data_IF_290714502059
#
_entry.id   IF_290714502059
#
_cell.length_a   1.000
_cell.length_b   1.000
_cell.length_c   1.000
_cell.angle_alpha   90.00
_cell.angle_beta   90.00
_cell.angle_gamma   90.00
#
_symmetry.space_group_name_H-M   'P 1'
#
loop_
_entity.id
_entity.type
_entity.pdbx_description
1 polymer ?
#
# COMPACT_ATOMS: atom_id res chain seq x y z
N UNK A 1 -46.97 8.34 -53.05
CA UNK A 1 -46.35 6.54 -53.23
C UNK A 1 -45.58 6.68 -51.26
N UNK A 2 -45.68 5.93 -50.35
CA UNK A 2 -45.42 6.22 -49.14
C UNK A 2 -44.42 5.23 -48.82
N UNK A 3 -43.51 5.64 -47.77
CA UNK A 3 -42.61 4.97 -47.01
C UNK A 3 -42.44 5.64 -45.59
N UNK A 4 -42.50 5.39 -44.90
CA UNK A 4 -42.37 6.17 -43.38
C UNK A 4 -41.44 5.65 -42.28
N UNK A 5 -40.63 6.21 -41.44
CA UNK A 5 -39.78 5.92 -40.32
C UNK A 5 -39.01 4.98 -40.31
N UNK A 6 -37.50 5.25 -39.55
CA UNK A 6 -37.12 4.63 -38.46
C UNK A 6 -35.99 5.26 -38.31
N UNK A 7 -35.66 6.05 -37.37
CA UNK A 7 -35.40 5.97 -35.83
C UNK A 7 -33.63 5.68 -35.71
N UNK A 8 -33.00 6.59 -35.25
CA UNK A 8 -31.83 6.04 -34.22
C UNK A 8 -31.25 4.92 -33.96
N UNK A 9 -29.83 4.54 -34.24
CA UNK A 9 -29.03 3.97 -33.69
C UNK A 9 -27.76 4.10 -33.65
N UNK A 10 -27.11 4.18 -32.21
CA UNK A 10 -25.80 4.15 -31.63
C UNK A 10 -23.98 4.91 -32.04
N UNK A 11 -23.74 5.61 -31.11
CA UNK A 11 -22.29 5.39 -31.04
C UNK A 11 -21.50 4.51 -31.34
N UNK A 12 -20.57 4.55 -32.08
CA UNK A 12 -19.04 3.37 -32.00
C UNK A 12 -18.03 4.40 -31.05
N UNK A 13 -18.25 4.01 -29.69
CA UNK A 13 -17.62 4.42 -28.57
C UNK A 13 -16.78 3.12 -28.42
N UNK A 14 -15.88 2.93 -29.17
CA UNK A 14 -14.90 1.49 -29.40
C UNK A 14 -13.60 1.33 -30.00
N UNK A 15 -13.02 1.63 -29.33
CA UNK A 15 -11.42 1.96 -29.27
C UNK A 15 -10.73 2.84 -27.70
N UNK A 16 -11.75 2.07 -26.50
CA UNK A 16 -10.88 1.97 -24.85
C UNK A 16 -10.12 0.70 -24.87
N UNK A 17 -9.41 0.21 -25.76
CA UNK A 17 -8.62 -1.24 -25.85
C UNK A 17 -7.20 -0.94 -26.19
N UNK A 18 -6.93 -0.16 -25.20
CA UNK A 18 -5.39 -0.71 -25.07
C UNK A 18 -5.23 -0.55 -23.33
N UNK A 19 -6.02 -1.89 -22.82
CA UNK A 19 -4.77 -3.37 -22.74
C UNK A 19 -3.29 -2.71 -22.19
N UNK A 20 -3.41 -1.94 -21.19
CA UNK A 20 -1.76 -1.95 -20.30
C UNK A 20 -2.29 -3.21 -19.32
N UNK A 21 -2.58 -4.18 -20.38
CA UNK A 21 -1.61 -6.25 -19.62
C UNK A 21 -0.65 -5.90 -19.74
N UNK A 22 0.25 -5.38 -18.26
CA UNK A 22 1.36 -5.48 -17.85
C UNK A 22 1.00 -5.07 -16.22
N UNK A 23 1.97 -6.08 -15.54
CA UNK A 23 2.20 -6.00 -14.07
C UNK A 23 2.87 -4.32 -13.76
N UNK A 24 1.71 -3.89 -13.00
CA UNK A 24 1.64 -2.37 -12.81
C UNK A 24 2.56 -2.09 -11.44
N UNK A 25 3.92 -2.30 -11.67
CA UNK A 25 4.40 -2.41 -10.81
C UNK A 25 4.58 -0.43 -10.65
N UNK A 26 4.61 -0.09 -9.10
CA UNK A 26 5.05 0.74 -8.76
C UNK A 26 5.92 1.68 -7.48
N UNK A 27 6.22 3.04 -7.48
CA UNK A 27 7.05 3.10 -6.75
C UNK A 27 5.77 4.09 -5.72
N UNK A 28 5.99 4.10 -4.22
CA UNK A 28 5.41 5.12 -3.09
C UNK A 28 6.33 5.57 -2.12
N UNK A 29 5.94 6.87 -1.71
CA UNK A 29 6.43 7.85 -0.88
C UNK A 29 5.35 8.17 0.45
N UNK A 30 5.76 7.86 1.53
CA UNK A 30 4.70 8.03 2.65
C UNK A 30 5.67 8.86 3.54
N UNK A 31 4.70 9.93 4.06
CA UNK A 31 5.79 10.59 4.95
C UNK A 31 4.56 10.49 6.79
N UNK A 32 5.40 9.34 6.84
CA UNK A 32 5.40 8.63 8.14
C UNK A 32 5.28 9.62 9.51
N UNK A 33 4.01 9.77 10.27
CA UNK A 33 3.81 10.46 11.47
C UNK A 33 4.53 9.54 12.82
N UNK A 34 5.58 10.04 14.24
CA UNK A 34 5.59 9.44 14.82
C UNK A 34 4.69 8.43 15.48
N UNK A 35 5.48 6.85 15.60
CA UNK A 35 4.27 5.83 16.11
C UNK A 35 3.46 6.33 17.62
N UNK A 36 2.73 6.51 17.88
CA UNK A 36 1.83 6.12 19.44
C UNK A 36 1.61 4.74 19.74
N UNK A 37 2.51 4.39 20.89
CA UNK A 37 3.07 3.28 21.01
C UNK A 37 1.79 2.97 22.32
N UNK A 38 1.23 1.62 22.19
CA UNK A 38 0.44 1.15 22.75
C UNK A 38 0.98 -0.53 23.47
N UNK A 39 0.64 -0.51 25.10
CA UNK A 39 1.35 -1.75 25.64
C UNK A 39 3.06 -2.13 25.32
N UNK A 40 3.21 -2.95 25.75
CA UNK A 40 5.07 -3.46 25.70
C UNK A 40 5.95 -2.73 27.02
N UNK A 41 6.49 -3.94 27.63
CA UNK A 41 7.91 -3.80 28.47
C UNK A 41 9.02 -2.73 27.36
N UNK A 42 9.28 -1.42 27.18
CA UNK A 42 10.24 -0.56 26.98
C UNK A 42 11.54 -0.32 27.30
N UNK A 43 12.49 0.44 27.79
CA UNK A 43 13.63 0.75 27.91
C UNK A 43 14.53 -0.03 28.66
N UNK A 44 13.56 -0.97 29.55
CA UNK A 44 13.93 -1.98 30.64
C UNK A 44 13.54 -3.10 31.06
N UNK A 45 13.29 -3.79 29.70
CA UNK A 45 13.09 -5.12 29.81
C UNK A 45 12.43 -5.95 28.84
N UNK A 46 11.71 -5.43 27.30
CA UNK A 46 11.61 -6.16 26.13
C UNK A 46 10.27 -7.00 26.32
N UNK A 47 9.19 -6.51 26.11
CA UNK A 47 8.43 -7.85 25.75
C UNK A 47 7.23 -6.80 24.89
N UNK A 48 7.11 -7.46 23.58
CA UNK A 48 5.66 -7.03 22.57
C UNK A 48 5.39 -5.47 22.55
N UNK A 49 5.94 -4.56 22.22
CA UNK A 49 5.02 -2.82 21.72
C UNK A 49 4.60 -3.31 20.39
N UNK A 50 3.07 -2.63 20.69
CA UNK A 50 2.35 -2.01 19.70
C UNK A 50 2.45 -0.37 19.64
N UNK A 51 2.12 -0.29 18.32
CA UNK A 51 1.93 0.77 18.04
C UNK A 51 1.44 1.36 16.50
N UNK A 52 0.55 2.13 16.80
CA UNK A 52 -0.15 2.83 15.61
C UNK A 52 0.37 3.92 14.72
N UNK A 53 0.23 4.23 13.60
CA UNK A 53 1.16 5.18 13.14
C UNK A 53 0.50 5.26 11.82
N UNK A 54 0.73 6.31 10.82
CA UNK A 54 -0.13 6.96 9.45
C UNK A 54 0.64 7.70 8.93
N UNK A 55 0.08 8.22 8.02
CA UNK A 55 0.24 9.06 7.04
C UNK A 55 -0.03 9.41 5.60
N UNK A 56 0.26 10.68 4.89
CA UNK A 56 -0.15 11.41 3.35
C UNK A 56 0.62 10.34 2.90
N UNK A 57 0.46 9.58 2.05
CA UNK A 57 1.09 8.93 0.92
C UNK A 57 1.19 9.55 -0.64
N UNK A 58 2.06 9.43 -1.38
CA UNK A 58 2.23 9.50 -3.39
C UNK A 58 2.71 8.44 -3.77
N UNK A 59 1.54 7.77 -4.48
CA UNK A 59 2.16 6.55 -5.76
C UNK A 59 2.39 7.04 -6.98
N UNK A 60 3.17 6.62 -7.26
CA UNK A 60 3.57 6.83 -9.48
C UNK A 60 3.13 6.11 -9.43
N UNK A 61 2.26 5.61 -10.30
CA UNK A 61 2.73 4.49 -11.58
C UNK A 61 3.66 4.27 -12.70
N UNK A 62 4.04 2.65 -13.11
CA UNK A 62 4.42 2.91 -14.09
C UNK A 62 4.86 3.89 -15.91
N UNK A 63 3.36 4.08 -15.66
CA UNK A 63 2.56 4.79 -16.73
C UNK A 63 3.02 6.60 -16.10
N UNK A 64 3.55 6.70 -15.26
CA UNK A 64 4.19 7.95 -14.61
C UNK A 64 2.50 9.01 -13.71
N UNK A 65 1.09 8.11 -13.90
CA UNK A 65 0.41 8.95 -13.44
C UNK A 65 1.03 8.25 -11.86
N UNK A 66 0.23 9.66 -11.00
CA UNK A 66 0.02 9.49 -9.48
C UNK A 66 -0.95 9.55 -8.46
N UNK A 67 -1.11 8.68 -7.71
CA UNK A 67 -2.32 8.63 -6.56
C UNK A 67 -1.87 9.20 -5.81
N UNK A 68 -2.79 9.73 -4.91
CA UNK A 68 -2.23 10.05 -3.48
C UNK A 68 -3.53 9.73 -2.36
N UNK A 69 -3.00 9.69 -1.08
CA UNK A 69 -4.05 9.30 -0.01
C UNK A 69 -3.30 9.43 1.38
N UNK A 70 -4.24 8.46 2.19
CA UNK A 70 -3.61 8.53 3.66
C UNK A 70 -3.59 6.73 3.79
N UNK A 71 -2.26 6.66 4.54
CA UNK A 71 -1.65 5.21 5.05
C UNK A 71 -2.12 5.50 6.45
N UNK A 72 -2.82 4.56 6.77
CA UNK A 72 -2.95 4.16 8.51
C UNK A 72 -2.55 2.68 8.63
N UNK A 73 -1.22 2.26 9.80
CA UNK A 73 -1.28 1.26 10.02
C UNK A 73 -1.11 0.84 11.41
N UNK A 74 -1.07 -0.73 11.96
CA UNK A 74 -0.60 -0.76 13.25
C UNK A 74 0.73 -1.89 13.29
N UNK A 75 1.39 -1.72 13.88
CA UNK A 75 2.74 -2.47 14.34
C UNK A 75 2.55 -3.45 15.54
N UNK A 76 3.40 -4.27 15.61
CA UNK A 76 4.20 -4.90 16.96
C UNK A 76 4.75 -5.76 16.46
N UNK A 77 5.72 -5.41 17.40
CA UNK A 77 7.40 -6.16 17.40
C UNK A 77 7.38 -7.55 18.21
N UNK A 78 7.92 -8.71 17.39
CA UNK A 78 8.17 -10.17 18.07
C UNK A 78 9.46 -10.50 18.61
N UNK A 79 9.06 -11.00 19.39
CA UNK A 79 10.52 -11.67 20.37
C UNK A 79 11.58 -12.31 19.93
N UNK A 80 12.53 -12.14 20.01
CA UNK A 80 13.57 -12.26 18.93
C UNK A 80 14.43 -13.73 18.72
N UNK A 81 13.61 -14.78 19.45
CA UNK A 81 13.76 -16.50 19.75
C UNK A 81 13.28 -17.23 18.37
N UNK A 82 12.15 -16.38 17.92
CA UNK A 82 11.44 -17.35 16.96
C UNK A 82 10.87 -16.87 15.47
N UNK A 83 11.37 -15.58 15.07
CA UNK A 83 10.56 -14.56 14.37
C UNK A 83 11.70 -14.54 13.29
N UNK A 84 10.97 -14.51 11.83
CA UNK A 84 11.62 -14.40 10.69
C UNK A 84 11.62 -13.04 9.90
N UNK A 85 10.75 -12.29 10.95
CA UNK A 85 10.73 -10.77 11.21
C UNK A 85 10.73 -9.97 12.46
N UNK A 86 11.36 -8.78 12.52
CA UNK A 86 11.43 -8.13 14.39
C UNK A 86 10.44 -7.27 14.28
N UNK A 87 9.62 -7.03 12.95
CA UNK A 87 8.07 -6.01 13.39
C UNK A 87 7.33 -6.58 12.44
N UNK A 88 5.88 -6.64 12.55
CA UNK A 88 5.09 -6.90 11.48
C UNK A 88 3.95 -5.59 11.79
N UNK A 89 3.95 -4.74 10.56
CA UNK A 89 2.87 -3.97 10.07
C UNK A 89 1.75 -4.44 9.54
N UNK A 90 0.67 -4.21 10.11
CA UNK A 90 -0.73 -4.40 8.91
C UNK A 90 -1.28 -2.59 8.59
N UNK A 91 -1.53 -2.30 7.47
CA UNK A 91 -1.88 -0.98 6.86
C UNK A 91 -3.03 -0.99 6.35
N UNK A 92 -3.99 -0.02 5.94
CA UNK A 92 -4.87 0.22 4.99
C UNK A 92 -4.01 1.37 4.52
N UNK A 93 -4.38 2.07 3.03
CA UNK A 93 -3.99 2.72 2.66
C UNK A 93 -5.63 3.03 1.91
N UNK A 94 -6.03 4.24 1.40
CA UNK A 94 -7.30 4.99 1.48
C UNK A 94 -6.78 5.85 0.19
N UNK A 95 -7.28 6.29 -0.94
CA UNK A 95 -6.66 7.44 -1.83
C UNK A 95 -7.91 8.71 -1.21
N UNK A 96 -6.96 9.77 -1.64
CA UNK A 96 -8.09 10.96 -1.10
C UNK A 96 -9.27 11.20 -1.34
N UNK A 97 -10.06 10.74 -2.73
CA UNK A 97 -11.53 10.71 -2.57
C UNK A 97 -12.19 9.32 -2.43
N UNK A 98 -11.27 8.58 -1.36
CA UNK A 98 -11.82 7.58 -0.74
C UNK A 98 -12.32 6.53 -2.07
N UNK A 99 -12.31 6.41 -3.13
CA UNK A 99 -13.00 5.38 -3.97
C UNK A 99 -11.77 4.13 -4.25
N UNK A 100 -10.20 4.19 -3.97
CA UNK A 100 -9.89 3.04 -3.59
C UNK A 100 -9.04 3.20 -2.28
N UNK A 101 -9.27 1.78 -1.55
CA UNK A 101 -8.80 1.31 -0.48
C UNK A 101 -7.73 0.00 -0.65
N UNK A 102 -6.57 0.11 -0.22
CA UNK A 102 -6.07 -1.65 0.00
C UNK A 102 -5.31 -1.64 1.29
N UNK A 103 -5.09 -3.26 1.02
CA UNK A 103 -4.73 -3.61 2.80
C UNK A 103 -3.09 -4.04 2.68
N UNK A 104 -2.95 -3.86 3.24
CA UNK A 104 -1.22 -4.24 3.11
C UNK A 104 -0.32 -4.59 4.20
N UNK A 105 0.35 -5.88 4.46
CA UNK A 105 0.36 -6.17 5.60
C UNK A 105 2.11 -6.04 5.28
N UNK A 106 3.35 -5.85 5.79
CA UNK A 106 4.53 -6.05 5.92
C UNK A 106 5.33 -6.61 7.16
N UNK A 107 6.54 -7.65 6.73
CA UNK A 107 7.44 -8.23 7.82
C UNK A 107 8.97 -7.16 7.98
N UNK A 108 8.73 -6.61 8.45
CA UNK A 108 10.27 -5.76 8.53
C UNK A 108 11.43 -6.39 9.86
N UNK A 109 12.82 -5.88 9.34
CA UNK A 109 13.28 -6.22 10.12
C UNK A 109 14.64 -4.82 10.08
N UNK A 110 15.28 -4.70 11.23
CA UNK A 110 16.25 -3.50 11.78
C UNK A 110 17.57 -3.54 10.16
N UNK A 111 17.56 -2.76 9.95
CA UNK A 111 19.12 -2.68 9.07
C UNK A 111 20.09 -1.69 9.63
N UNK A 112 21.09 -2.02 10.02
CA UNK A 112 22.24 -1.42 10.84
C UNK A 112 22.54 -1.74 11.96
N UNK A 113 22.87 -1.36 12.38
CA UNK A 113 23.30 -1.27 14.27
C UNK A 113 22.10 0.07 15.14
N UNK A 114 21.83 -0.90 16.03
CA UNK A 114 20.61 -0.13 16.75
C UNK A 114 18.89 -0.03 16.55
N UNK A 115 17.75 0.71 16.91
CA UNK A 115 16.94 1.07 16.88
C UNK A 115 16.79 1.90 15.27
N UNK A 116 17.81 1.36 14.44
CA UNK A 116 17.92 1.80 13.02
C UNK A 116 16.68 1.93 12.43
N UNK A 117 16.92 2.16 10.54
CA UNK A 117 16.04 1.98 9.30
C UNK A 117 15.66 0.89 9.45
N UNK A 118 14.04 0.82 9.32
CA UNK A 118 13.77 -1.03 8.68
C UNK A 118 13.43 -1.15 7.31
N UNK A 119 13.80 -2.11 6.71
CA UNK A 119 13.63 -2.96 5.50
C UNK A 119 12.46 -3.81 5.58
N UNK A 120 11.79 -3.62 4.81
CA UNK A 120 10.50 -4.46 4.76
C UNK A 120 10.20 -4.92 3.61
N UNK A 121 9.67 -6.09 3.44
CA UNK A 121 8.82 -6.83 2.51
C UNK A 121 7.59 -7.33 2.92
N UNK A 122 6.71 -7.60 1.92
CA UNK A 122 4.37 -7.74 2.21
C UNK A 122 3.95 -7.75 1.31
N UNK A 123 3.06 -8.13 1.38
CA UNK A 123 1.53 -8.61 0.56
C UNK A 123 0.83 -7.05 0.55
N UNK A 124 0.15 -7.17 -0.63
CA UNK A 124 -0.63 -6.29 -0.50
C UNK A 124 -2.14 -6.92 -1.41
N UNK A 125 -3.47 -5.98 -1.48
CA UNK A 125 -4.45 -6.42 -1.40
C UNK A 125 -5.43 -4.96 -1.54
N UNK A 126 -5.67 -4.92 -2.79
CA UNK A 126 -7.04 -4.09 -3.65
C UNK A 126 -8.37 -4.49 -2.82
N UNK A 127 -9.22 -3.94 -2.43
CA UNK A 127 -10.17 -3.86 -1.19
C UNK A 127 -11.77 -3.20 -2.32
N UNK A 128 -11.14 -1.78 -2.76
CA UNK A 128 -12.23 -1.40 -3.58
C UNK A 128 -11.31 -0.76 -4.56
N UNK A 129 -12.05 -0.44 -5.61
CA UNK A 129 -11.58 0.74 -6.89
C UNK A 129 -11.21 -0.40 -7.85
N UNK A 130 -10.31 0.42 -9.16
CA UNK A 130 -9.88 -0.57 -10.02
C UNK A 130 -9.38 -1.93 -9.48
N UNK A 131 -8.35 -2.03 -8.11
CA UNK A 131 -8.13 -3.20 -8.07
C UNK A 131 -8.02 -4.10 -6.94
N UNK A 132 -9.82 -3.89 -6.87
CA UNK A 132 -10.29 -4.76 -6.09
C UNK A 132 -10.20 -6.71 -6.28
N UNK A 133 -9.80 -7.05 -5.51
CA UNK A 133 -9.70 -8.60 -5.15
C UNK A 133 -8.20 -8.63 -5.90
N UNK A 134 -7.19 -8.08 -6.63
CA UNK A 134 -5.80 -8.24 -6.89
C UNK A 134 -5.34 -7.93 -6.06
N UNK A 135 -3.98 -9.01 -6.43
CA UNK A 135 -3.20 -9.46 -5.00
C UNK A 135 -2.07 -8.97 -5.64
N UNK A 136 -0.86 -8.53 -4.78
CA UNK A 136 0.82 -7.99 -5.00
C UNK A 136 1.53 -8.21 -3.91
N UNK A 137 2.66 -7.91 -3.91
CA UNK A 137 3.32 -7.67 -3.27
C UNK A 137 4.17 -6.27 -3.44
N UNK A 138 4.96 -5.72 -2.06
CA UNK A 138 5.47 -4.51 -1.83
C UNK A 138 7.06 -4.46 -1.05
N UNK A 139 7.55 -3.53 -1.21
CA UNK A 139 8.77 -3.33 -0.38
C UNK A 139 8.26 -1.99 0.27
N UNK A 140 9.74 -1.87 1.45
CA UNK A 140 8.98 -1.01 2.47
C UNK A 140 10.58 -0.61 2.56
N UNK A 141 11.31 0.95 2.59
CA UNK A 141 12.41 1.16 3.53
C UNK A 141 11.89 2.12 4.43
N UNK A 142 11.72 2.23 5.57
CA UNK A 142 11.56 2.82 6.73
C UNK A 142 12.34 3.66 7.24
N UNK A 143 12.93 4.88 6.94
CA UNK A 143 14.12 5.66 7.51
C UNK A 143 13.21 6.87 8.43
N UNK A 144 13.12 7.02 9.38
CA UNK A 144 12.72 8.25 10.51
C UNK A 144 11.43 8.30 9.55
N UNK A 145 10.28 9.67 10.01
CA UNK A 145 9.43 10.20 9.11
C UNK A 145 9.18 9.56 7.37
N UNK A 146 9.84 9.31 7.08
CA UNK A 146 10.29 9.00 5.74
C UNK A 146 10.37 7.83 5.42
N UNK A 147 9.76 7.25 4.29
CA UNK A 147 9.36 6.35 3.96
C UNK A 147 9.38 5.83 2.63
N UNK A 148 9.89 5.05 1.77
CA UNK A 148 9.97 4.73 0.34
C UNK A 148 10.04 3.57 -0.16
N UNK A 149 9.22 2.58 -1.19
CA UNK A 149 8.93 1.34 -1.29
C UNK A 149 8.72 1.66 -2.85
N UNK A 150 8.33 -0.11 -2.93
CA UNK A 150 8.35 -0.50 -4.38
C UNK A 150 7.04 -1.19 -4.32
N UNK A 151 5.74 -1.66 -5.12
CA UNK A 151 4.89 -2.29 -5.19
C UNK A 151 4.75 -2.67 -6.89
N UNK A 152 4.34 -4.47 -6.65
CA UNK A 152 3.76 -4.54 -8.03
C UNK A 152 2.05 -5.65 -7.99
N UNK A 153 1.22 -5.55 -8.65
CA UNK A 153 0.18 -6.26 -8.85
C UNK A 153 0.45 -7.45 -9.24
N UNK A 154 0.26 -8.71 -8.71
CA UNK A 154 -0.13 -10.03 -9.48
C UNK A 154 -1.23 -10.04 -10.58
N UNK A 155 -0.87 -10.56 -11.90
CA UNK A 155 -2.60 -10.49 -12.76
C UNK A 155 -3.25 -11.98 -12.22
#
# INVERSE_FOLDING_TARGET
>A
MMRKFVTAALAATGLLASAGVSAQSFTYEVDIAPPTFVGGLGPDGSYGRGGTTGGPYTTTLANGDTATGTLTCVGMDQPPSTSLFAVHLACDAVATDGSTRTSVLYGCNPIGEDDGPLSCVGGIEGKTGPNAGRRGSVTLHLRGENSVGTGQWYE
#
